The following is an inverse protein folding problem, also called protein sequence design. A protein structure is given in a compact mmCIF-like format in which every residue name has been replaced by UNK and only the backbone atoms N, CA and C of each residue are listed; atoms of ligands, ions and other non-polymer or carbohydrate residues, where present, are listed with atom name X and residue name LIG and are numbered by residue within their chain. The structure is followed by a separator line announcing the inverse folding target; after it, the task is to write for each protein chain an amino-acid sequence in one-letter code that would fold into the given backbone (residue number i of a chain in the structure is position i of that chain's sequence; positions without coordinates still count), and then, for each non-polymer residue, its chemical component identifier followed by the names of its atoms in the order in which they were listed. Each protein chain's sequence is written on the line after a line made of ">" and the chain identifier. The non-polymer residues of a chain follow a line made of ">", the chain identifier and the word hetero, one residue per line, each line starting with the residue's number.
data_IF_337519772293
#
_entry.id   IF_337519772293
#
_cell.length_a   1.000
_cell.length_b   1.000
_cell.length_c   1.000
_cell.angle_alpha   90.00
_cell.angle_beta   90.00
_cell.angle_gamma   90.00
#
_symmetry.space_group_name_H-M   'P 1'
#
loop_
_entity.id
_entity.type
_entity.pdbx_description
1 polymer ?
#
# COMPACT_ATOMS: atom_id res chain seq x y z
N UNK A 1 -21.64 6.93 -7.87
CA UNK A 1 -20.35 6.26 -8.85
C UNK A 1 -19.67 5.93 -7.56
N UNK A 2 -18.75 4.92 -7.62
CA UNK A 2 -17.56 4.56 -6.94
C UNK A 2 -16.58 5.46 -6.45
N UNK A 3 -15.89 6.24 -7.53
CA UNK A 3 -15.07 7.57 -7.43
C UNK A 3 -15.59 8.70 -7.19
N UNK A 4 -15.54 9.06 -6.73
CA UNK A 4 -15.27 10.83 -6.24
C UNK A 4 -14.14 11.74 -7.55
N UNK A 5 -14.62 11.89 -8.54
CA UNK A 5 -13.54 12.26 -9.46
C UNK A 5 -13.27 13.65 -9.43
N UNK A 6 -14.35 14.40 -9.05
CA UNK A 6 -13.91 15.96 -8.24
C UNK A 6 -13.00 15.96 -7.34
N UNK A 7 -13.01 15.47 -6.47
CA UNK A 7 -12.38 15.06 -5.36
C UNK A 7 -10.74 14.20 -5.53
N UNK A 8 -10.96 13.40 -6.31
CA UNK A 8 -9.64 12.81 -6.71
C UNK A 8 -9.20 14.17 -7.72
N UNK A 9 -9.47 14.57 -8.79
CA UNK A 9 -8.78 15.71 -9.38
C UNK A 9 -8.29 16.58 -8.72
N UNK A 10 -9.50 16.92 -7.44
CA UNK A 10 -8.29 18.16 -6.59
C UNK A 10 -7.49 17.65 -5.84
N UNK A 11 -7.34 16.44 -5.08
CA UNK A 11 -5.98 16.22 -4.00
C UNK A 11 -4.74 15.95 -5.49
N UNK A 12 -5.58 15.52 -6.45
CA UNK A 12 -3.99 15.39 -7.00
C UNK A 12 -3.31 16.84 -7.58
N UNK A 13 -4.09 17.36 -8.10
CA UNK A 13 -3.68 19.30 -8.47
C UNK A 13 -3.03 19.71 -6.89
N UNK A 14 -3.85 19.68 -6.38
CA UNK A 14 -3.03 20.07 -4.78
C UNK A 14 -1.56 19.64 -4.78
N UNK A 15 -1.30 18.16 -4.37
CA UNK A 15 -0.92 17.46 -4.22
C UNK A 15 0.91 17.66 -5.31
N UNK A 16 0.22 17.94 -6.63
CA UNK A 16 1.35 18.45 -7.63
C UNK A 16 1.62 19.90 -7.37
N UNK A 17 1.01 20.75 -7.08
CA UNK A 17 0.68 22.13 -7.06
C UNK A 17 1.94 22.29 -5.93
N UNK A 18 2.08 22.24 -4.46
CA UNK A 18 2.10 22.11 -3.53
C UNK A 18 3.96 21.55 -3.71
N UNK A 19 4.43 20.28 -4.87
CA UNK A 19 5.93 19.95 -5.06
C UNK A 19 6.56 19.31 -4.05
N UNK A 20 5.68 18.73 -3.14
CA UNK A 20 6.87 17.99 -1.80
C UNK A 20 8.17 17.43 -2.74
N UNK A 21 9.37 17.39 -1.40
CA UNK A 21 10.47 16.22 -1.18
C UNK A 21 10.07 15.50 -0.60
N UNK A 22 10.82 13.86 -1.15
CA UNK A 22 10.84 12.82 -0.92
C UNK A 22 10.08 12.70 0.80
N UNK A 23 11.38 13.16 1.55
CA UNK A 23 11.49 13.11 3.11
C UNK A 23 10.36 13.82 3.44
N UNK A 24 9.35 14.45 3.01
CA UNK A 24 7.87 15.13 3.01
C UNK A 24 6.63 14.25 3.27
N UNK A 25 7.14 13.10 2.72
CA UNK A 25 5.92 12.48 1.93
C UNK A 25 6.20 10.93 2.87
N UNK A 26 5.14 10.44 3.29
CA UNK A 26 5.00 9.09 3.67
C UNK A 26 4.45 8.09 2.62
N UNK A 27 5.06 6.93 2.32
CA UNK A 27 4.39 5.92 1.42
C UNK A 27 3.82 5.02 2.20
N UNK A 28 2.38 4.25 2.40
CA UNK A 28 2.25 3.29 2.77
C UNK A 28 1.97 2.14 1.76
N UNK A 29 2.54 1.11 2.02
CA UNK A 29 2.02 -0.17 1.35
C UNK A 29 1.24 -1.13 1.89
N UNK A 30 0.21 -1.69 1.35
CA UNK A 30 -0.48 -2.76 2.16
C UNK A 30 -0.19 -3.77 1.69
N UNK A 31 0.09 -4.96 2.20
CA UNK A 31 0.65 -5.94 2.27
C UNK A 31 -0.41 -7.47 0.86
N UNK A 32 -1.29 -7.53 1.64
CA UNK A 32 -2.12 -8.78 0.93
C UNK A 32 -2.50 -7.89 -0.38
N UNK A 33 -2.13 -9.28 -2.10
CA UNK A 33 -2.06 -8.52 -3.36
C UNK A 33 -1.57 -6.81 -3.59
N UNK A 34 -0.51 -6.98 -2.48
CA UNK A 34 0.03 -5.23 -2.78
C UNK A 34 1.60 -5.79 -2.72
N UNK A 35 2.03 -6.53 -1.98
CA UNK A 35 3.53 -6.66 -1.87
C UNK A 35 3.47 -8.33 -2.24
N UNK A 36 2.37 -9.23 -1.69
CA UNK A 36 2.27 -10.49 -1.82
C UNK A 36 1.23 -11.62 -2.36
N UNK A 37 1.27 -12.58 -3.04
CA UNK A 37 0.26 -12.70 -3.69
C UNK A 37 -0.82 -13.31 -2.47
N UNK A 38 -1.78 -12.73 -2.11
CA UNK A 38 -2.43 -13.34 -1.03
C UNK A 38 -3.38 -15.00 -1.50
N UNK A 39 -3.82 -14.45 -2.98
CA UNK A 39 -4.14 -16.31 -2.91
C UNK A 39 -3.27 -16.94 -3.84
N UNK A 40 -2.50 -17.51 -3.92
CA UNK A 40 -1.78 -18.21 -4.38
C UNK A 40 -2.39 -19.51 -5.09
N UNK A 41 -3.30 -20.30 -3.83
CA UNK A 41 -3.91 -20.96 -4.27
C UNK A 41 -5.14 -21.23 -5.03
N UNK A 42 -5.76 -20.09 -5.38
CA UNK A 42 -6.94 -19.24 -5.49
C UNK A 42 -8.09 -18.92 -4.18
N UNK A 43 -9.05 -17.82 -4.34
CA UNK A 43 -9.40 -17.09 -3.61
C UNK A 43 -10.25 -18.21 -2.30
N UNK A 44 -10.94 -18.87 -2.79
CA UNK A 44 -11.77 -20.06 -1.77
C UNK A 44 -10.66 -20.65 -0.44
N UNK A 45 -9.39 -21.36 -1.13
CA UNK A 45 -8.51 -22.03 -0.44
C UNK A 45 -7.88 -21.33 0.27
N UNK A 46 -7.72 -19.96 -0.07
CA UNK A 46 -6.28 -18.60 0.81
C UNK A 46 -7.69 -18.25 1.73
N UNK A 47 -8.73 -18.14 2.21
CA UNK A 47 -9.71 -17.74 2.64
C UNK A 47 -9.94 -18.81 4.26
N UNK A 48 -9.78 -19.77 3.76
CA UNK A 48 -9.67 -21.31 4.69
C UNK A 48 -8.42 -21.05 4.99
N UNK A 49 -6.96 -20.99 4.37
CA UNK A 49 -5.59 -21.34 4.94
C UNK A 49 -5.53 -19.93 5.53
N UNK A 50 -5.72 -19.14 5.61
CA UNK A 50 -5.66 -17.55 5.99
C UNK A 50 -5.58 -17.71 7.71
N UNK A 51 -6.39 -18.53 8.24
CA UNK A 51 -6.63 -19.08 9.65
C UNK A 51 -5.26 -20.05 10.14
N UNK A 52 -4.11 -20.86 9.72
CA UNK A 52 -3.78 -22.03 9.66
C UNK A 52 -2.04 -21.27 9.54
N UNK A 53 -0.94 -21.82 10.60
CA UNK A 53 -0.30 -21.20 10.93
C UNK A 53 0.57 -21.19 9.45
N UNK A 54 1.71 -20.58 9.29
CA UNK A 54 2.73 -20.13 7.73
C UNK A 54 1.92 -20.08 7.19
N UNK A 55 0.81 -19.33 6.32
CA UNK A 55 0.12 -18.63 5.93
C UNK A 55 0.45 -17.41 4.87
N UNK A 56 0.66 -16.71 6.31
CA UNK A 56 1.20 -15.29 5.72
C UNK A 56 2.84 -14.74 5.67
N UNK A 57 3.51 -16.16 6.54
CA UNK A 57 4.99 -16.27 6.38
C UNK A 57 5.50 -16.49 5.04
N UNK A 58 4.54 -17.27 4.56
CA UNK A 58 5.43 -18.25 3.19
C UNK A 58 4.53 -17.39 2.64
N UNK A 59 3.92 -16.36 2.09
CA UNK A 59 3.04 -15.66 0.88
C UNK A 59 4.19 -15.15 0.01
N UNK A 60 3.64 -15.77 -1.27
CA UNK A 60 4.86 -15.15 -2.59
C UNK A 60 5.09 -13.78 -2.26
N UNK A 61 6.74 -13.25 -2.45
CA UNK A 61 6.58 -11.96 -2.59
C UNK A 61 6.50 -11.43 -4.18
N UNK A 62 5.97 -10.73 -4.49
CA UNK A 62 6.26 -10.03 -6.00
C UNK A 62 7.82 -9.94 -6.03
N UNK A 63 7.83 -9.96 -6.92
CA UNK A 63 9.38 -10.39 -7.50
C UNK A 63 10.09 -8.59 -7.78
N UNK A 64 9.00 -7.66 -7.86
CA UNK A 64 9.82 -6.13 -7.78
C UNK A 64 9.95 -5.44 -6.17
N UNK A 65 9.21 -5.95 -5.11
CA UNK A 65 8.77 -5.46 -3.81
C UNK A 65 10.41 -5.00 -3.56
N UNK A 66 10.88 -6.11 -3.34
CA UNK A 66 12.27 -5.53 -2.02
C UNK A 66 13.10 -4.40 -3.40
N UNK A 67 13.28 -4.27 -4.30
CA UNK A 67 13.87 -3.34 -5.18
C UNK A 67 13.63 -1.97 -5.31
N UNK A 68 12.08 -2.10 -5.18
CA UNK A 68 11.06 -0.75 -5.75
C UNK A 68 11.41 -0.12 -4.06
N UNK A 69 11.01 -0.74 -2.93
CA UNK A 69 10.73 -0.17 -1.45
C UNK A 69 11.67 0.67 -1.15
N UNK A 70 13.06 -0.56 -1.81
CA UNK A 70 14.34 0.27 -1.12
C UNK A 70 15.05 1.28 -2.03
N UNK A 71 14.98 1.17 -3.41
CA UNK A 71 14.79 2.12 -4.33
C UNK A 71 13.93 3.63 -3.52
N UNK A 72 12.44 3.73 -3.18
CA UNK A 72 12.10 4.75 -2.75
C UNK A 72 12.81 4.70 -1.80
N UNK A 73 13.39 4.19 -0.79
CA UNK A 73 14.00 4.86 0.50
C UNK A 73 15.38 5.46 0.53
N UNK A 74 16.04 5.32 -0.90
CA UNK A 74 17.05 5.88 -0.97
C UNK A 74 16.66 7.13 -1.57
N UNK A 75 15.57 7.12 -2.29
CA UNK A 75 15.56 8.40 -3.05
C UNK A 75 14.77 9.63 -1.90
N UNK A 76 14.87 8.82 -0.54
CA UNK A 76 14.34 9.84 0.60
C UNK A 76 13.12 9.76 1.24
N UNK A 77 11.96 9.12 0.97
CA UNK A 77 10.88 9.18 1.04
C UNK A 77 10.97 8.05 2.47
N UNK A 78 9.56 7.91 3.12
CA UNK A 78 9.16 7.52 4.41
C UNK A 78 8.38 6.54 3.99
N UNK A 79 8.92 5.24 4.16
CA UNK A 79 8.12 3.80 3.74
C UNK A 79 7.17 3.05 4.64
N UNK A 80 6.32 2.89 4.97
CA UNK A 80 5.70 2.30 5.68
C UNK A 80 4.93 1.18 5.36
N UNK A 81 4.49 -0.03 6.31
CA UNK A 81 3.55 -1.03 5.64
C UNK A 81 2.32 -0.78 6.70
N UNK A 82 1.42 -0.95 6.00
CA UNK A 82 -0.09 -0.79 6.65
C UNK A 82 -1.15 -1.51 6.15
N UNK A 83 -1.34 -2.86 6.95
CA UNK A 83 -1.77 -4.25 6.56
C UNK A 83 -3.06 -4.33 7.53
N UNK A 84 -3.91 -5.02 7.06
CA UNK A 84 -4.97 -5.58 7.68
C UNK A 84 -4.57 -6.74 8.31
N UNK A 85 -5.08 -7.02 9.75
CA UNK A 85 -5.28 -8.31 10.21
C UNK A 85 -6.35 -9.07 11.04
N UNK A 86 -6.36 -10.16 10.62
CA UNK A 86 -8.01 -11.09 11.23
C UNK A 86 -7.58 -11.21 12.10
N UNK A 87 -8.55 -11.47 13.14
CA UNK A 87 -8.20 -12.11 14.57
C UNK A 87 -8.30 -13.94 14.86
N UNK A 88 -6.98 -13.87 13.97
CA UNK A 88 -5.91 -15.18 14.23
C UNK A 88 -4.71 -15.01 14.90
N UNK A 89 -4.64 -16.16 16.08
CA UNK A 89 -2.93 -16.14 16.31
C UNK A 89 -1.78 -15.87 15.89
N UNK A 90 -1.76 -16.20 14.40
CA UNK A 90 -0.61 -16.34 13.21
C UNK A 90 -0.51 -14.57 12.78
N UNK A 91 -1.79 -13.78 12.26
CA UNK A 91 -1.97 -12.81 11.42
C UNK A 91 -0.54 -12.57 11.21
N UNK A 92 -0.86 -11.60 12.98
CA UNK A 92 0.15 -10.26 13.29
C UNK A 92 1.58 -10.46 13.16
N UNK A 93 1.63 -11.70 13.67
CA UNK A 93 3.57 -12.44 13.82
C UNK A 93 3.95 -12.86 12.56
N UNK A 94 2.75 -13.57 11.57
CA UNK A 94 3.47 -14.09 10.75
C UNK A 94 3.45 -12.83 9.57
N UNK A 95 2.74 -12.09 9.45
CA UNK A 95 2.81 -10.45 8.58
C UNK A 95 4.23 -10.08 8.86
N UNK A 96 4.46 -9.89 10.09
CA UNK A 96 5.88 -8.91 10.77
C UNK A 96 6.77 -10.36 10.44
N UNK A 97 7.18 -11.19 10.45
CA UNK A 97 7.94 -12.30 10.13
C UNK A 97 8.52 -11.98 8.61
N UNK A 98 6.98 -12.52 7.54
CA UNK A 98 7.25 -11.91 6.45
C UNK A 98 7.80 -10.58 5.98
N UNK A 99 7.95 -9.10 6.26
CA UNK A 99 8.36 -8.40 6.74
C UNK A 99 9.64 -8.29 6.70
N UNK A 100 9.89 -8.91 7.65
CA UNK A 100 11.28 -8.72 8.24
C UNK A 100 11.97 -10.01 7.44
N UNK A 101 11.72 -11.01 6.90
CA UNK A 101 12.47 -11.44 5.73
C UNK A 101 13.00 -10.55 4.53
N UNK A 102 11.48 -10.42 3.92
CA UNK A 102 11.96 -9.96 2.46
C UNK A 102 11.97 -8.84 2.55
N UNK A 103 11.96 -7.73 3.20
CA UNK A 103 12.07 -6.78 3.62
C UNK A 103 12.91 -6.03 4.33
N UNK A 104 14.56 -6.49 5.15
CA UNK A 104 14.86 -6.42 6.55
C UNK A 104 15.69 -4.62 6.69
N UNK A 105 15.22 -3.69 5.24
CA UNK A 105 15.53 -2.18 5.70
C UNK A 105 14.10 -1.98 6.33
N UNK A 106 13.25 -2.34 6.42
CA UNK A 106 11.83 -1.29 6.90
C UNK A 106 11.91 -1.98 8.27
N UNK A 107 11.92 -1.38 9.11
CA UNK A 107 12.05 -1.28 10.83
C UNK A 107 10.60 -1.95 11.18
N UNK A 108 10.77 -2.58 12.71
CA UNK A 108 9.10 -3.35 13.36
C UNK A 108 8.30 -1.66 13.33
N UNK A 109 8.52 -0.84 14.19
CA UNK A 109 8.45 0.88 14.06
C UNK A 109 7.33 1.07 13.16
N UNK A 110 7.87 0.46 11.50
CA UNK A 110 7.37 0.84 10.38
C UNK A 110 5.99 0.02 9.76
N UNK A 111 6.24 -1.17 10.49
CA UNK A 111 5.19 -2.25 10.18
C UNK A 111 3.69 -1.65 11.04
N UNK A 112 2.66 -1.13 10.70
CA UNK A 112 1.41 -0.89 11.04
C UNK A 112 0.21 -1.91 11.09
N UNK A 113 -0.19 -2.69 11.67
CA UNK A 113 -1.04 -4.09 11.56
C UNK A 113 -2.77 -3.46 12.08
N UNK A 114 -3.13 -3.43 11.54
CA UNK A 114 -4.51 -2.87 12.03
C UNK A 114 -5.30 -3.98 11.90
N UNK A 115 -6.29 -4.26 12.83
CA UNK A 115 -6.96 -5.27 13.10
C UNK A 115 -8.47 -5.48 12.36
N UNK A 116 -8.96 -6.30 11.64
CA UNK A 116 -10.07 -6.52 10.86
C UNK A 116 -11.32 -5.48 11.52
N UNK A 117 -11.73 -4.90 10.43
CA UNK A 117 -12.92 -4.65 10.72
C UNK A 117 -12.65 -2.67 10.78
N UNK A 118 -11.75 -2.25 11.24
CA UNK A 118 -11.06 -1.13 11.36
C UNK A 118 -10.48 -0.13 10.70
N UNK A 119 -10.44 0.80 10.06
CA UNK A 119 -10.05 1.85 9.06
C UNK A 119 -8.95 2.61 9.20
N UNK A 120 -8.05 1.70 8.08
CA UNK A 120 -6.67 1.54 7.53
C UNK A 120 -6.76 2.97 7.94
N UNK A 121 -7.34 4.02 7.27
CA UNK A 121 -6.80 5.60 7.07
C UNK A 121 -6.68 5.88 8.53
N UNK A 122 -7.51 5.64 9.70
CA UNK A 122 -7.21 6.35 10.46
C UNK A 122 -5.76 6.25 11.57
N UNK A 123 -5.35 5.55 10.67
CA UNK A 123 -3.62 4.75 11.36
C UNK A 123 -2.70 5.47 10.35
N UNK A 124 -3.32 6.82 9.44
CA UNK A 124 -2.79 7.78 8.76
C UNK A 124 -2.34 8.84 9.56
N UNK A 125 -1.32 9.12 10.03
CA UNK A 125 -1.17 10.61 11.20
C UNK A 125 -1.24 11.94 10.08
N UNK A 126 -0.69 11.73 8.76
CA UNK A 126 -0.65 12.90 8.14
C UNK A 126 -1.04 12.69 6.64
N UNK A 127 -2.44 12.28 6.78
CA UNK A 127 -2.97 11.84 5.18
C UNK A 127 -2.93 12.76 4.16
N UNK A 128 -2.63 14.18 4.19
CA UNK A 128 -2.34 14.98 2.97
C UNK A 128 -1.22 15.34 2.53
N UNK A 129 0.05 14.19 3.39
CA UNK A 129 1.67 14.58 3.45
C UNK A 129 1.55 13.07 2.48
N UNK A 130 0.48 11.62 2.55
CA UNK A 130 0.77 10.39 2.55
C UNK A 130 0.01 9.93 0.61
N UNK A 131 0.92 9.25 0.71
CA UNK A 131 0.48 8.08 -0.47
C UNK A 131 0.11 6.39 0.16
N UNK A 132 -1.24 5.97 -0.26
CA UNK A 132 -1.71 4.33 0.02
C UNK A 132 -1.54 4.07 -1.18
N UNK A 133 -0.38 2.84 -1.25
CA UNK A 133 -1.27 1.97 -2.37
C UNK A 133 -1.40 0.23 -1.25
N UNK A 134 -2.40 0.15 -2.24
CA UNK A 134 -3.47 -0.67 -2.01
C UNK A 134 -3.75 -1.44 -3.25
N UNK A 135 -4.60 -2.77 -2.85
CA UNK A 135 -5.24 -3.57 -3.56
C UNK A 135 -7.16 -3.30 -3.81
N UNK A 136 -7.29 -2.54 -2.47
CA UNK A 136 -8.81 -2.54 -2.12
C UNK A 136 -9.39 -1.02 -2.22
N UNK A 137 -10.05 -1.10 -3.13
CA UNK A 137 -11.05 0.41 -3.58
C UNK A 137 -11.42 1.03 -2.25
N UNK A 138 -12.04 0.43 -1.38
CA UNK A 138 -12.62 1.58 0.08
C UNK A 138 -11.31 2.06 0.77
N UNK A 139 -9.92 1.66 0.94
CA UNK A 139 -8.98 2.05 1.33
C UNK A 139 -8.29 3.01 0.32
N UNK A 140 -8.92 3.36 -0.71
CA UNK A 140 -8.08 4.11 -1.51
C UNK A 140 -9.07 5.36 -2.06
N UNK A 141 -10.44 4.89 -2.02
CA UNK A 141 -11.45 5.99 -1.90
C UNK A 141 -11.03 6.77 -0.33
N UNK A 142 -11.03 5.79 0.78
CA UNK A 142 -10.71 7.32 2.21
C UNK A 142 -9.49 7.50 2.29
N UNK A 143 -8.31 6.84 1.50
CA UNK A 143 -7.08 7.89 1.73
C UNK A 143 -7.74 9.43 0.73
N UNK A 144 -8.18 9.61 -0.66
CA UNK A 144 -8.75 10.82 -1.36
C UNK A 144 -9.73 11.00 -0.53
N UNK A 145 -10.46 11.07 0.73
CA UNK A 145 -11.61 11.64 1.24
C UNK A 145 -10.75 12.61 2.52
N UNK A 146 -9.62 11.58 2.84
CA UNK A 146 -8.73 12.77 3.80
C UNK A 146 -7.64 13.38 3.03
N UNK A 147 -7.66 13.81 1.39
CA UNK A 147 -6.76 14.74 0.89
C UNK A 147 -4.95 13.75 1.40
N UNK A 148 -5.22 12.67 0.67
CA UNK A 148 -4.08 12.07 0.48
C UNK A 148 -4.49 11.43 -0.73
N UNK A 149 -3.41 10.67 -1.25
CA UNK A 149 -3.25 10.04 -2.62
C UNK A 149 -3.56 9.14 -2.36
N UNK A 150 -4.04 7.81 -3.47
CA UNK A 150 -4.35 6.74 -3.36
C UNK A 150 -3.98 6.13 -4.69
N UNK A 151 -3.01 5.10 -4.73
CA UNK A 151 -2.66 4.13 -6.10
C UNK A 151 -2.82 2.70 -6.11
N UNK A 152 -3.86 2.83 -6.93
CA UNK A 152 -4.50 0.91 -6.66
C UNK A 152 -3.33 0.18 -7.75
N UNK A 153 -3.21 -1.01 -6.93
CA UNK A 153 -2.66 -2.52 -7.25
C UNK A 153 -3.82 -2.74 -8.03
N UNK A 154 -3.09 -3.60 -8.84
CA UNK A 154 -4.53 -4.10 -10.05
C UNK A 154 -4.32 -5.06 -11.18
N UNK A 155 -3.86 -6.35 -11.09
CA UNK A 155 -3.96 -6.90 -12.08
C UNK A 155 -5.11 -6.98 -13.13
N UNK A 156 -6.57 -6.69 -12.93
CA UNK A 156 -7.14 -6.14 -13.83
C UNK A 156 -7.26 -5.05 -14.53
N UNK A 157 -7.35 -5.37 -16.36
CA UNK A 157 -7.21 -3.77 -17.00
C UNK A 157 -8.07 -2.93 -17.13
N UNK A 158 -9.17 -3.15 -16.03
CA UNK A 158 -10.08 -2.04 -15.69
C UNK A 158 -9.52 -0.42 -16.19
N UNK A 159 -10.23 0.63 -16.90
CA UNK A 159 -9.83 1.78 -16.60
C UNK A 159 -10.69 2.33 -15.00
N UNK A 160 -9.72 3.40 -14.57
CA UNK A 160 -10.04 4.06 -13.92
C UNK A 160 -9.70 5.13 -13.20
N UNK A 161 -10.30 6.65 -12.83
CA UNK A 161 -10.07 7.71 -12.69
C UNK A 161 -9.61 8.21 -11.05
N UNK A 162 -8.33 6.95 -11.50
CA UNK A 162 -7.35 6.72 -10.33
C UNK A 162 -5.79 6.64 -10.61
N UNK A 163 -4.80 7.31 -9.88
CA UNK A 163 -3.36 6.10 -10.18
C UNK A 163 -3.62 4.34 -10.06
N UNK A 164 -3.06 4.04 -11.43
CA UNK A 164 -3.40 2.68 -10.94
C UNK A 164 -2.12 1.86 -11.48
N UNK A 165 -1.15 0.76 -11.04
CA UNK A 165 -0.26 -0.35 -11.08
C UNK A 165 -0.78 -1.51 -10.95
N UNK A 166 -0.22 -2.20 -12.19
CA UNK A 166 -0.17 -3.88 -12.02
C UNK A 166 0.81 -4.66 -11.23
N UNK A 167 1.97 -3.83 -11.85
CA UNK A 167 3.64 -3.75 -11.11
C UNK A 167 4.00 -2.78 -10.91
N UNK A 168 4.80 -3.07 -9.09
CA UNK A 168 5.15 -1.77 -8.35
C UNK A 168 6.31 -1.14 -9.27
N UNK A 169 7.01 -1.51 -10.17
CA UNK A 169 7.84 -0.82 -10.98
C UNK A 169 6.97 0.72 -11.77
N UNK A 170 5.85 0.62 -11.80
CA UNK A 170 4.83 1.70 -12.05
C UNK A 170 4.55 3.21 -11.46
N UNK A 171 4.63 2.63 -10.17
CA UNK A 171 5.24 4.02 -8.96
C UNK A 171 5.94 4.84 -9.34
N UNK A 172 7.29 4.89 -10.11
CA UNK A 172 8.08 5.55 -10.51
C UNK A 172 7.75 6.57 -11.34
N UNK A 173 7.13 6.15 -12.82
CA UNK A 173 6.31 6.99 -13.53
C UNK A 173 5.18 7.47 -12.45
N UNK A 174 4.14 7.38 -11.67
CA UNK A 174 3.23 8.50 -10.72
C UNK A 174 4.10 8.83 -10.01
N UNK A 175 4.61 8.54 -9.30
CA UNK A 175 5.75 9.87 -8.61
C UNK A 175 6.02 11.14 -9.42
N UNK A 176 6.48 10.74 -10.55
CA UNK A 176 7.00 11.99 -11.34
C UNK A 176 5.96 12.73 -11.83
N UNK A 177 4.75 12.09 -11.74
CA UNK A 177 3.29 12.90 -12.82
C UNK A 177 2.90 13.50 -11.26
N UNK A 178 3.29 13.55 -10.23
CA UNK A 178 2.84 14.16 -8.49
C UNK A 178 3.65 15.31 -8.78
N UNK A 179 4.62 15.37 -9.90
CA UNK A 179 5.93 16.49 -9.36
C UNK A 179 6.25 16.54 -7.94
N UNK A 180 6.84 15.13 -7.29
CA UNK A 180 8.08 15.31 -6.46
C UNK A 180 9.41 15.62 -6.39
N UNK A 181 9.66 16.60 -6.22
CA UNK A 181 11.08 17.26 -6.02
C UNK A 181 12.20 16.16 -5.99
N UNK A 182 12.77 15.55 -6.80
CA UNK A 182 13.77 15.00 -6.35
C UNK A 182 15.07 15.78 -5.89
#
# INVERSE_FOLDING_TARGET
>A
MKYNIKLINQVIRDFQQHSYRPQEITIYFDMDNTLCLFSPYGDPDSLRKMWHKGFYRNLPCFREVPYVLKELKNQGFNIKILSSCINSPYCVTEKIEWVLNHLPFIPPEDIVLVPEGEDKIAYIPTPKRSILVDDFYKNITGIYRVGGVGIKKTFSNKERPIPQVSNLMGIFSILQQLNIKK
#
